data_IF_201318717821
#
_entry.id   IF_201318717821
#
_cell.length_a   1.000
_cell.length_b   1.000
_cell.length_c   1.000
_cell.angle_alpha   90.00
_cell.angle_beta   90.00
_cell.angle_gamma   90.00
#
_symmetry.space_group_name_H-M   'P 1'
#
loop_
_entity.id
_entity.type
_entity.pdbx_description
1 polymer ?
#
# COMPACT_ATOMS: atom_id res chain seq x y z
N UNK A 1 -4.04 13.82 33.44
CA UNK A 1 -3.56 13.25 32.46
C UNK A 1 -2.95 14.06 31.21
N UNK A 2 -1.90 12.85 31.04
CA UNK A 2 -1.64 13.33 29.72
C UNK A 2 -1.46 11.82 28.78
N UNK A 3 -1.46 12.25 27.82
CA UNK A 3 -1.82 10.94 26.60
C UNK A 3 -0.61 11.03 26.04
N UNK A 4 -0.99 9.23 26.18
CA UNK A 4 0.44 8.46 26.18
C UNK A 4 0.15 7.86 24.48
N UNK A 5 -0.47 7.65 23.98
CA UNK A 5 -0.64 7.58 22.64
C UNK A 5 -1.34 7.83 21.86
N UNK A 6 -1.28 7.98 20.55
CA UNK A 6 -2.30 8.57 19.98
C UNK A 6 -3.67 8.70 19.86
N UNK A 7 -4.56 9.01 20.36
CA UNK A 7 -5.79 8.79 20.42
C UNK A 7 -7.18 9.72 19.28
N UNK A 8 -7.84 8.72 18.63
CA UNK A 8 -8.62 9.78 17.92
C UNK A 8 -9.94 9.38 18.32
N UNK A 9 -10.51 10.95 18.31
CA UNK A 9 -12.03 11.16 18.27
C UNK A 9 -12.97 12.33 17.07
N UNK A 10 -13.72 11.85 17.33
CA UNK A 10 -15.18 11.60 16.11
C UNK A 10 -16.10 13.15 16.89
N UNK A 11 -15.99 14.22 15.49
CA UNK A 11 -17.08 14.92 16.50
C UNK A 11 -18.26 15.11 15.19
N UNK A 12 -18.97 15.01 15.44
CA UNK A 12 -20.04 15.50 14.12
C UNK A 12 -21.20 16.79 14.74
N UNK A 13 -20.26 17.99 13.97
CA UNK A 13 -21.04 19.43 14.18
C UNK A 13 -21.10 20.43 12.98
N UNK A 14 -22.44 21.21 12.82
CA UNK A 14 -22.74 22.16 11.35
C UNK A 14 -22.94 21.11 10.08
N UNK A 15 -23.11 19.71 10.06
CA UNK A 15 -23.28 18.66 9.27
C UNK A 15 -22.11 18.27 8.45
N UNK A 16 -20.85 18.57 9.42
CA UNK A 16 -19.73 17.90 8.93
C UNK A 16 -19.23 17.25 10.37
N UNK A 17 -18.46 15.86 9.61
CA UNK A 17 -17.67 14.88 10.71
C UNK A 17 -16.28 15.52 10.52
N UNK A 18 -15.35 15.46 11.81
CA UNK A 18 -14.40 16.03 12.17
C UNK A 18 -14.04 14.44 12.61
N UNK A 19 -12.52 14.52 12.32
CA UNK A 19 -11.82 13.41 12.89
C UNK A 19 -10.53 14.13 13.65
N UNK A 20 -10.40 14.37 15.23
CA UNK A 20 -8.68 14.36 15.71
C UNK A 20 -8.52 13.54 16.08
N UNK A 21 -7.17 13.78 16.14
CA UNK A 21 -6.01 12.55 16.75
C UNK A 21 -5.63 14.05 17.63
N UNK A 22 -5.54 13.36 18.65
CA UNK A 22 -4.96 13.82 19.80
C UNK A 22 -3.74 12.46 20.43
N UNK A 23 -2.50 13.92 20.27
CA UNK A 23 -1.13 13.17 20.04
C UNK A 23 -0.23 13.67 21.70
N UNK A 24 0.19 12.37 21.91
CA UNK A 24 1.74 12.53 22.93
C UNK A 24 2.22 14.17 22.85
N UNK A 25 2.83 14.55 23.82
CA UNK A 25 3.57 15.46 23.51
C UNK A 25 5.03 15.23 24.00
N UNK A 26 6.05 15.59 22.59
CA UNK A 26 7.10 14.99 22.64
C UNK A 26 8.06 15.70 23.92
N UNK A 27 7.61 16.41 25.08
CA UNK A 27 7.90 16.59 26.34
C UNK A 27 7.78 15.53 27.74
N UNK A 28 7.28 14.24 27.44
CA UNK A 28 6.75 13.36 27.91
C UNK A 28 8.22 12.99 28.93
N UNK A 29 7.82 13.41 30.12
CA UNK A 29 8.90 13.03 30.97
C UNK A 29 8.32 10.94 31.43
N UNK A 30 7.72 10.30 30.79
CA UNK A 30 7.28 8.61 30.74
C UNK A 30 7.76 8.27 29.65
N UNK A 31 8.28 8.69 28.21
CA UNK A 31 8.58 8.48 26.98
C UNK A 31 9.86 9.17 26.30
N UNK A 32 10.78 8.44 25.51
CA UNK A 32 11.68 9.12 25.07
C UNK A 32 11.11 10.07 23.50
N UNK A 33 11.29 10.91 23.24
CA UNK A 33 11.04 11.46 21.71
C UNK A 33 11.22 10.80 20.69
N UNK A 34 11.81 9.84 20.62
CA UNK A 34 12.09 9.01 19.12
C UNK A 34 11.13 7.98 19.67
N UNK A 35 10.45 7.40 20.56
CA UNK A 35 9.33 6.40 20.48
C UNK A 35 7.56 7.02 20.39
N UNK A 36 8.01 8.51 20.37
CA UNK A 36 6.81 9.47 20.12
C UNK A 36 6.93 9.78 18.68
N UNK A 37 7.90 10.31 18.49
CA UNK A 37 8.24 10.76 16.40
C UNK A 37 7.37 9.52 15.55
N UNK A 38 8.03 8.23 16.45
CA UNK A 38 7.36 6.96 15.86
C UNK A 38 5.96 6.68 15.64
N UNK A 39 5.30 6.85 17.27
CA UNK A 39 3.88 7.05 17.63
C UNK A 39 2.80 7.47 16.59
N UNK A 40 3.66 9.03 16.56
CA UNK A 40 2.76 9.84 15.65
C UNK A 40 3.17 10.05 13.88
N UNK A 41 4.10 9.41 13.59
CA UNK A 41 4.42 9.03 12.14
C UNK A 41 4.15 7.88 11.37
N UNK A 42 4.10 6.69 12.43
CA UNK A 42 3.29 5.60 11.93
C UNK A 42 1.56 5.83 11.45
N UNK A 43 0.95 6.83 12.85
CA UNK A 43 -0.42 7.00 12.96
C UNK A 43 -1.07 7.93 11.47
N UNK A 44 0.15 8.99 11.65
CA UNK A 44 -0.31 9.77 10.28
C UNK A 44 -0.15 8.87 9.11
N UNK A 45 1.17 8.15 8.67
CA UNK A 45 1.26 7.18 7.90
C UNK A 45 -0.09 6.36 7.14
N UNK A 46 -0.73 5.13 8.18
CA UNK A 46 -1.51 4.87 8.30
C UNK A 46 -2.81 5.47 8.40
N UNK A 47 -2.88 6.54 8.58
CA UNK A 47 -4.27 7.53 8.08
C UNK A 47 -4.39 7.60 6.22
N UNK A 48 -2.81 8.07 6.00
CA UNK A 48 -2.72 8.36 4.53
C UNK A 48 -2.85 7.63 3.72
N UNK A 49 -1.96 6.01 4.21
CA UNK A 49 -2.77 4.92 3.38
C UNK A 49 -4.47 4.29 3.17
N UNK A 50 -5.05 4.97 3.95
CA UNK A 50 -6.16 4.54 4.21
C UNK A 50 -7.14 5.69 3.69
N UNK A 51 -6.50 6.95 2.76
CA UNK A 51 -6.78 7.83 1.99
C UNK A 51 -7.41 8.68 2.81
N UNK A 52 -7.37 8.55 4.19
CA UNK A 52 -7.47 9.88 4.95
C UNK A 52 -6.12 11.18 5.00
N UNK A 53 -7.19 12.50 4.49
CA UNK A 53 -5.57 13.39 4.17
C UNK A 53 -6.16 14.51 5.28
N UNK A 54 -5.10 14.72 6.49
CA UNK A 54 -4.83 15.81 7.30
C UNK A 54 -5.81 17.26 6.37
N UNK A 55 -6.51 17.61 7.03
CA UNK A 55 -6.94 19.17 6.56
C UNK A 55 -5.65 20.44 7.10
N UNK A 56 -5.28 20.25 8.33
CA UNK A 56 -4.17 20.91 8.88
C UNK A 56 -3.82 20.13 10.32
N UNK A 57 -3.11 21.05 11.27
CA UNK A 57 -2.65 20.74 12.15
C UNK A 57 -2.64 22.01 13.40
N UNK A 58 -3.02 21.55 14.73
CA UNK A 58 -2.93 22.75 15.79
C UNK A 58 -1.41 22.28 16.58
N UNK A 59 -0.78 23.22 16.46
CA UNK A 59 0.25 22.67 17.49
C UNK A 59 0.01 24.41 18.66
N UNK A 60 -0.25 23.47 19.74
CA UNK A 60 -0.63 24.43 21.31
C UNK A 60 1.03 24.45 21.97
N UNK A 61 0.93 25.59 22.04
CA UNK A 61 1.97 26.88 22.75
C UNK A 61 1.34 27.25 23.88
N UNK A 62 1.90 26.81 25.50
CA UNK A 62 1.64 27.81 26.59
C UNK A 62 2.06 29.13 26.76
N UNK A 63 1.11 30.69 26.84
CA UNK A 63 2.31 31.19 26.43
C UNK A 63 2.23 32.20 27.91
N UNK A 64 1.85 31.26 29.07
CA UNK A 64 2.71 31.43 30.56
C UNK A 64 3.75 31.16 30.89
N UNK A 65 4.22 30.28 30.12
CA UNK A 65 6.38 29.76 30.10
C UNK A 65 6.65 30.78 29.63
N UNK A 66 7.49 31.03 31.04
CA UNK A 66 8.26 32.39 31.08
C UNK A 66 9.73 32.08 30.15
N UNK A 67 10.09 30.95 29.52
CA UNK A 67 11.43 30.39 28.98
C UNK A 67 11.03 29.56 27.66
N UNK A 68 11.23 30.14 26.40
CA UNK A 68 11.55 28.62 25.34
C UNK A 68 12.71 27.63 26.00
N UNK A 69 12.79 26.62 26.55
CA UNK A 69 13.40 25.87 27.15
C UNK A 69 14.10 25.11 25.46
N UNK A 70 15.41 24.73 25.83
CA UNK A 70 15.87 23.94 24.55
C UNK A 70 14.99 22.38 24.33
N UNK A 71 14.55 21.98 25.14
CA UNK A 71 13.35 20.78 24.73
C UNK A 71 12.51 21.19 23.95
N UNK A 72 11.53 22.08 24.47
CA UNK A 72 10.51 22.86 23.60
C UNK A 72 10.62 23.09 22.37
N UNK A 73 12.06 24.03 22.16
CA UNK A 73 12.46 24.35 21.07
C UNK A 73 13.12 23.07 20.10
N UNK A 74 13.44 21.79 20.44
CA UNK A 74 13.91 20.53 19.71
C UNK A 74 12.65 20.23 19.08
N UNK A 75 11.50 19.83 20.12
CA UNK A 75 10.14 19.49 19.91
C UNK A 75 9.34 20.02 18.98
N UNK A 76 9.62 21.39 18.59
CA UNK A 76 9.31 22.36 17.49
C UNK A 76 9.56 21.69 16.16
N UNK A 77 11.22 22.07 16.60
CA UNK A 77 12.13 21.53 15.14
C UNK A 77 11.58 20.21 14.55
N UNK A 78 11.48 19.11 15.60
CA UNK A 78 10.79 17.74 15.28
C UNK A 78 9.36 17.81 14.22
N UNK A 79 8.32 18.61 15.65
CA UNK A 79 7.65 19.25 14.64
C UNK A 79 7.53 19.54 13.17
N UNK A 80 8.41 20.37 12.84
CA UNK A 80 8.18 21.28 11.57
C UNK A 80 9.33 20.18 10.76
N UNK A 81 9.92 19.53 11.08
CA UNK A 81 10.40 18.73 10.04
C UNK A 81 9.25 17.27 9.56
N UNK A 82 8.05 16.58 10.59
CA UNK A 82 7.43 16.06 10.34
C UNK A 82 6.10 16.87 8.98
N UNK A 83 5.91 17.84 9.88
CA UNK A 83 5.27 18.97 8.17
C UNK A 83 5.80 18.41 6.86
N UNK A 84 6.60 19.79 6.99
CA UNK A 84 7.12 19.84 5.88
C UNK A 84 6.90 21.09 5.02
N UNK A 85 8.16 22.01 4.98
CA UNK A 85 7.61 23.81 4.58
C UNK A 85 6.17 23.73 3.81
N UNK A 86 6.06 22.54 2.94
CA UNK A 86 4.47 23.08 2.02
C UNK A 86 3.47 22.50 2.81
N UNK A 87 3.58 21.95 4.07
CA UNK A 87 2.16 21.98 4.99
C UNK A 87 2.03 23.33 5.76
N UNK A 88 3.05 23.79 6.13
CA UNK A 88 2.92 25.31 6.97
C UNK A 88 1.80 25.70 6.52
N UNK A 89 1.34 25.82 5.70
CA UNK A 89 -0.23 26.97 5.07
C UNK A 89 -1.70 25.93 5.83
N UNK A 90 -1.29 25.00 6.41
CA UNK A 90 -1.92 23.77 7.05
C UNK A 90 -1.85 24.05 8.13
N UNK A 91 -1.04 24.61 9.04
CA UNK A 91 -0.89 24.95 10.52
C UNK A 91 -1.36 25.95 11.07
N UNK A 92 -1.89 25.81 12.32
CA UNK A 92 -2.35 26.40 13.06
C UNK A 92 -1.43 26.38 14.46
N UNK A 93 -0.46 27.85 14.71
CA UNK A 93 0.22 27.96 15.92
C UNK A 93 -0.90 28.79 16.94
N UNK A 94 -0.99 27.96 17.51
CA UNK A 94 -2.16 28.36 19.14
C UNK A 94 -1.17 28.80 19.97
N UNK A 95 -1.38 29.92 20.60
CA UNK A 95 -1.51 30.19 22.14
C UNK A 95 -2.12 30.23 22.90
N UNK A 96 -2.28 29.21 24.31
CA UNK A 96 -3.06 28.81 25.13
C UNK A 96 -2.82 29.63 26.41
N UNK A 97 -4.15 28.96 27.63
CA UNK A 97 -3.13 30.31 29.00
C UNK A 97 -3.20 31.43 29.15
N UNK A 98 -4.36 32.55 28.11
CA UNK A 98 -4.30 33.49 28.15
C UNK A 98 -4.69 33.98 29.84
N UNK A 99 -5.77 32.98 30.14
CA UNK A 99 -6.47 33.24 30.95
C UNK A 99 -6.12 33.17 32.34
N UNK A 100 -4.58 32.70 32.43
CA UNK A 100 -4.21 32.65 33.54
C UNK A 100 -2.87 33.55 33.40
N UNK A 101 -2.31 34.07 32.16
CA UNK A 101 -1.92 35.79 32.96
C UNK A 101 -2.25 36.37 34.04
N UNK A 102 -1.50 36.91 34.97
CA UNK A 102 -1.79 38.37 35.63
C UNK A 102 -1.93 39.18 34.78
N UNK A 103 -1.31 39.37 33.66
CA UNK A 103 -0.90 40.88 33.14
C UNK A 103 -1.03 39.95 31.70
N UNK A 104 -1.89 40.73 30.72
CA UNK A 104 -1.91 40.41 29.34
C UNK A 104 -0.71 40.69 28.55
N UNK A 105 0.07 41.91 28.87
CA UNK A 105 0.73 42.99 28.07
C UNK A 105 1.75 41.60 27.84
N UNK A 106 2.50 40.98 28.77
CA UNK A 106 3.65 40.16 28.93
C UNK A 106 3.01 39.19 28.39
N UNK A 107 1.94 38.10 27.70
CA UNK A 107 1.73 37.26 27.08
C UNK A 107 2.06 37.93 25.19
N UNK A 108 1.34 39.23 25.14
CA UNK A 108 1.68 39.56 23.95
C UNK A 108 2.81 39.92 23.70
N UNK A 109 4.24 40.31 24.66
CA UNK A 109 5.41 40.08 24.51
C UNK A 109 6.26 38.74 24.60
N UNK A 110 5.94 37.63 24.72
CA UNK A 110 5.82 36.59 24.79
C UNK A 110 5.32 36.04 23.22
N UNK A 111 4.35 36.57 23.00
CA UNK A 111 3.91 35.93 21.28
C UNK A 111 4.75 36.84 20.51
N UNK A 112 5.12 37.97 20.87
CA UNK A 112 5.79 39.04 20.00
C UNK A 112 7.35 37.90 19.58
N UNK A 113 7.83 37.79 20.65
CA UNK A 113 9.33 37.00 20.55
C UNK A 113 8.98 35.54 19.72
N UNK A 114 8.23 35.14 20.23
CA UNK A 114 7.93 33.65 19.44
C UNK A 114 7.71 34.10 18.20
N UNK A 115 7.19 34.76 17.49
CA UNK A 115 6.87 35.12 15.95
C UNK A 115 8.39 36.36 15.22
N UNK A 116 8.65 36.95 16.17
CA UNK A 116 9.94 37.22 15.35
C UNK A 116 11.04 36.12 15.26
N UNK A 117 11.75 35.45 16.13
CA UNK A 117 12.74 34.64 15.97
C UNK A 117 12.20 33.26 14.64
N UNK A 118 13.49 33.22 13.46
CA UNK A 118 13.10 32.19 12.51
C UNK A 118 13.36 31.16 13.10
N UNK A 119 13.85 30.50 14.16
CA UNK A 119 13.96 28.85 14.87
C UNK A 119 12.54 29.06 15.81
N UNK A 120 12.10 30.17 15.86
CA UNK A 120 10.78 29.72 16.50
C UNK A 120 9.03 29.71 15.25
N UNK A 121 8.30 30.39 15.58
CA UNK A 121 7.62 30.87 14.59
C UNK A 121 7.52 31.36 13.89
N UNK A 122 8.73 32.74 13.43
CA UNK A 122 8.86 33.20 12.49
C UNK A 122 8.95 32.91 11.02
N UNK A 123 9.37 31.66 11.07
CA UNK A 123 9.56 31.00 9.37
C UNK A 123 8.37 30.34 9.31
N UNK A 124 7.33 29.59 9.82
CA UNK A 124 6.73 28.99 9.97
C UNK A 124 5.46 30.23 9.72
N UNK A 125 5.17 31.02 10.14
CA UNK A 125 4.38 31.97 9.66
C UNK A 125 5.35 32.56 8.07
N UNK A 126 5.86 33.10 7.97
CA UNK A 126 6.57 33.68 7.01
C UNK A 126 6.30 32.47 5.72
N UNK A 127 6.15 31.35 5.52
CA UNK A 127 5.55 30.26 5.30
C UNK A 127 3.81 30.02 4.95
N UNK A 128 3.26 31.10 5.37
CA UNK A 128 1.67 30.85 5.38
C UNK A 128 0.55 30.18 6.90
N UNK A 129 1.96 29.89 8.50
CA UNK A 129 0.91 29.15 9.50
C UNK A 129 0.41 30.45 9.85
N UNK A 130 -0.73 30.16 10.72
CA UNK A 130 -1.65 30.46 10.86
C UNK A 130 -1.36 31.29 12.50
N UNK A 131 -1.66 32.35 12.63
CA UNK A 131 -1.72 32.04 14.42
C UNK A 131 -2.97 32.92 15.18
N UNK A 132 -3.36 31.80 16.81
CA UNK A 132 -4.54 32.07 16.74
C UNK A 132 -4.31 32.18 18.19
N UNK A 133 -5.14 32.82 19.28
CA UNK A 133 -5.14 32.55 21.05
C UNK A 133 -6.42 31.97 20.85
N UNK A 134 -6.23 31.28 21.92
CA UNK A 134 -7.16 30.46 22.24
C UNK A 134 -7.71 30.69 23.95
N UNK A 135 -8.80 31.20 23.86
CA UNK A 135 -9.57 32.13 25.16
C UNK A 135 -10.08 30.74 25.74
N UNK A 136 -9.39 29.43 25.82
CA UNK A 136 -10.27 28.66 26.57
C UNK A 136 -11.70 27.88 26.68
N UNK A 137 -12.70 28.76 25.75
CA UNK A 137 -13.59 28.52 25.85
C UNK A 137 -14.14 27.47 24.61
N UNK A 138 -15.41 26.86 24.90
CA UNK A 138 -15.43 25.92 23.76
C UNK A 138 -16.34 26.43 21.93
N UNK A 139 -16.42 28.12 22.15
CA UNK A 139 -16.67 28.54 21.52
C UNK A 139 -15.41 28.46 20.44
N UNK A 140 -14.44 28.88 20.92
CA UNK A 140 -12.72 29.48 20.39
C UNK A 140 -12.37 28.45 20.05
N UNK A 141 -12.76 27.01 20.15
CA UNK A 141 -12.64 25.27 19.41
C UNK A 141 -13.23 25.32 18.73
N UNK A 142 -14.53 25.61 18.44
CA UNK A 142 -15.23 25.66 17.63
C UNK A 142 -15.08 26.45 16.63
N UNK A 143 -14.54 27.58 16.41
CA UNK A 143 -14.14 28.13 15.38
C UNK A 143 -12.83 28.35 14.94
N UNK A 144 -11.45 27.48 15.74
CA UNK A 144 -10.71 26.69 15.11
C UNK A 144 -10.46 25.82 13.88
N UNK A 145 -11.30 24.97 14.94
CA UNK A 145 -11.38 23.78 14.30
C UNK A 145 -12.56 24.26 12.70
N UNK A 146 -13.64 24.73 12.51
CA UNK A 146 -13.99 25.63 11.22
C UNK A 146 -13.25 25.99 10.34
N UNK A 147 -11.87 26.77 11.11
CA UNK A 147 -10.92 27.64 9.67
C UNK A 147 -9.92 26.43 9.27
N UNK A 148 -9.38 25.16 10.16
CA UNK A 148 -9.12 24.50 9.72
C UNK A 148 -9.56 23.76 8.88
N UNK A 149 -11.37 23.38 8.94
CA UNK A 149 -11.91 22.42 7.77
C UNK A 149 -12.12 22.90 6.68
N UNK A 150 -11.72 24.16 6.51
CA UNK A 150 -11.57 25.18 4.96
C UNK A 150 -10.64 25.14 4.32
N UNK A 151 -9.37 24.49 4.90
CA UNK A 151 -7.90 24.36 4.18
C UNK A 151 -7.92 23.01 2.99
N UNK A 152 -7.65 23.28 2.36
CA UNK A 152 -7.70 21.80 0.73
C UNK A 152 -6.45 21.03 1.77
N UNK A 153 -6.67 19.72 1.44
CA UNK A 153 -6.01 18.69 2.49
C UNK A 153 -4.11 18.41 1.38
N UNK A 154 -3.32 19.22 2.15
CA UNK A 154 -1.93 18.71 1.77
C UNK A 154 -1.19 17.74 2.54
N UNK A 155 -0.34 17.13 1.89
CA UNK A 155 0.39 15.53 2.10
C UNK A 155 1.72 16.50 2.97
N UNK A 156 1.79 15.81 4.44
CA UNK A 156 3.08 15.98 5.30
C UNK A 156 4.33 15.48 4.65
N UNK A 157 5.32 15.85 4.75
CA UNK A 157 6.84 15.31 4.12
C UNK A 157 6.87 13.84 4.96
N UNK A 158 6.44 13.92 6.28
CA UNK A 158 6.95 12.34 6.87
C UNK A 158 5.81 11.44 6.44
N UNK A 159 4.98 11.61 5.94
CA UNK A 159 3.76 11.02 4.69
C UNK A 159 4.67 10.34 3.33
N UNK A 160 4.72 11.08 2.90
CA UNK A 160 5.81 11.09 1.36
C UNK A 160 6.65 10.47 1.38
N UNK A 161 7.74 10.63 2.77
CA UNK A 161 8.76 9.38 3.11
C UNK A 161 8.13 8.66 3.39
N UNK A 162 7.71 8.02 4.46
CA UNK A 162 6.87 6.62 4.80
C UNK A 162 6.26 5.71 3.76
N UNK A 163 5.36 6.63 2.75
CA UNK A 163 4.29 5.60 1.95
C UNK A 163 4.94 5.82 0.51
N UNK A 164 5.00 7.16 0.25
CA UNK A 164 5.92 7.04 -1.45
C UNK A 164 7.13 6.72 -1.58
N UNK A 165 8.25 7.32 -0.91
CA UNK A 165 9.23 6.60 -0.83
C UNK A 165 9.43 5.38 -0.05
N UNK A 166 8.86 4.68 0.84
CA UNK A 166 9.06 3.45 1.22
C UNK A 166 9.83 3.57 2.74
N UNK A 167 10.22 4.82 3.10
CA UNK A 167 11.42 4.93 4.29
C UNK A 167 10.53 4.98 5.96
N UNK A 168 11.48 4.02 6.14
CA UNK A 168 10.90 3.96 8.18
C UNK A 168 11.58 5.23 8.57
N UNK A 169 10.76 5.31 9.90
CA UNK A 169 10.37 7.02 10.20
C UNK A 169 11.69 7.43 10.50
N UNK A 170 13.16 6.22 11.02
CA UNK A 170 14.32 6.58 11.14
C UNK A 170 15.05 7.56 10.26
N UNK A 171 14.84 6.91 8.83
CA UNK A 171 15.54 7.60 7.41
C UNK A 171 14.48 8.80 7.43
N UNK A 172 13.53 9.07 7.97
CA UNK A 172 12.69 10.45 7.56
C UNK A 172 14.02 11.55 7.90
N UNK A 173 13.25 12.71 6.99
CA UNK A 173 13.46 13.87 7.10
C UNK A 173 14.39 14.33 9.02
N UNK A 174 12.33 14.00 9.95
CA UNK A 174 12.40 13.80 11.21
C UNK A 174 13.35 12.83 11.92
N UNK A 175 13.47 11.98 11.92
CA UNK A 175 14.08 10.79 12.15
C UNK A 175 15.42 11.16 12.17
N UNK A 176 16.39 11.62 11.09
CA UNK A 176 17.95 11.89 10.58
C UNK A 176 18.34 12.97 11.64
N UNK A 177 16.68 13.88 11.59
CA UNK A 177 16.84 15.19 12.57
C UNK A 177 17.26 15.08 13.84
N UNK A 178 15.96 14.49 14.43
CA UNK A 178 16.32 13.36 16.01
C UNK A 178 17.66 13.00 16.02
N UNK A 179 18.24 11.87 15.50
CA UNK A 179 19.69 11.14 15.60
C UNK A 179 20.86 12.32 16.07
N UNK A 180 20.63 12.93 14.95
CA UNK A 180 21.78 14.01 14.51
C UNK A 180 21.89 14.67 16.31
N UNK A 181 20.99 15.31 16.58
CA UNK A 181 20.54 16.19 18.04
C UNK A 181 20.77 15.61 19.09
N UNK A 182 20.40 13.76 19.51
CA UNK A 182 20.69 13.17 20.39
C UNK A 182 22.06 12.86 20.22
N UNK A 183 22.83 13.05 19.50
CA UNK A 183 24.39 12.29 18.75
C UNK A 183 25.13 13.63 19.63
N UNK A 184 25.03 15.02 19.07
CA UNK A 184 25.57 15.85 19.75
C UNK A 184 25.32 16.39 20.84
N UNK A 185 23.95 16.19 21.53
CA UNK A 185 23.40 16.39 23.10
C UNK A 185 24.45 15.37 23.95
N UNK A 186 24.58 14.14 23.29
CA UNK A 186 25.48 12.85 23.85
C UNK A 186 26.99 13.59 23.90
N UNK A 187 27.13 13.84 23.14
CA UNK A 187 29.13 14.28 22.75
C UNK A 187 29.38 15.61 24.08
N UNK A 188 28.05 16.40 23.97
CA UNK A 188 28.42 17.32 24.70
C UNK A 188 28.67 17.10 26.21
N UNK A 189 27.78 16.25 26.81
CA UNK A 189 27.55 15.76 27.87
C UNK A 189 28.59 14.78 28.23
N UNK A 190 29.11 14.18 27.37
CA UNK A 190 30.39 13.31 27.04
C UNK A 190 31.66 14.09 27.56
N UNK A 191 31.99 15.30 26.89
CA UNK A 191 32.89 16.35 27.37
C UNK A 191 33.08 16.93 28.58
N UNK A 192 31.64 17.21 28.99
CA UNK A 192 31.14 17.82 30.71
C UNK A 192 31.52 16.56 31.19
N UNK A 193 31.28 15.36 31.46
CA UNK A 193 31.68 14.61 32.16
C UNK A 193 33.21 14.82 32.49
N UNK A 194 33.74 14.34 31.43
CA UNK A 194 35.25 14.59 31.28
C UNK A 194 35.64 15.34 32.07
N UNK A 195 35.33 17.05 32.18
CA UNK A 195 35.80 18.21 32.55
C UNK A 195 35.17 18.19 33.92
N UNK A 196 34.37 17.27 34.43
CA UNK A 196 33.75 16.78 35.93
C UNK A 196 34.65 15.97 36.70
N UNK A 197 35.23 15.33 35.70
CA UNK A 197 36.19 14.12 36.53
C UNK A 197 37.97 14.65 36.69
N UNK A 198 38.11 15.53 35.74
CA UNK A 198 39.39 16.43 36.00
C UNK A 198 38.75 17.11 37.40
N UNK A 199 37.88 17.63 37.12
CA UNK A 199 37.53 18.85 38.37
C UNK A 199 37.72 17.96 40.09
N UNK A 200 37.05 16.81 39.59
CA UNK A 200 37.12 15.89 41.26
C UNK A 200 38.45 15.43 41.64
N UNK A 201 39.12 15.12 40.16
CA UNK A 201 41.02 15.15 40.66
C UNK A 201 41.52 16.34 41.33
N UNK A 202 41.27 17.04 40.96
CA UNK A 202 41.84 18.65 41.57
C UNK A 202 41.40 19.01 42.80
N UNK A 203 39.89 18.94 43.15
CA UNK A 203 39.18 18.72 44.24
C UNK A 203 40.23 17.74 45.60
N UNK A 204 40.47 16.57 45.04
CA UNK A 204 40.71 15.29 45.58
C UNK A 204 42.16 15.55 46.02
N UNK A 205 43.04 16.62 45.62
CA UNK A 205 44.48 16.89 45.47
C UNK A 205 44.36 17.82 46.49
N UNK A 206 43.87 19.35 46.54
CA UNK A 206 43.16 20.30 47.36
C UNK A 206 42.75 19.92 48.54
N UNK A 207 42.34 18.35 48.70
CA UNK A 207 41.45 17.97 50.11
C UNK A 207 40.16 19.02 50.13
N UNK A 208 39.36 18.79 49.33
CA UNK A 208 38.49 19.89 49.07
C UNK A 208 37.38 18.77 49.00
N UNK A 209 36.64 17.94 50.20
CA UNK A 209 35.54 17.11 50.06
C UNK A 209 34.46 17.68 49.70
N UNK A 210 33.69 19.09 50.18
CA UNK A 210 32.84 19.47 49.43
C UNK A 210 32.43 19.74 48.20
N UNK A 211 33.49 20.09 47.88
CA UNK A 211 33.61 20.56 46.03
C UNK A 211 33.51 19.26 45.46
N UNK A 212 34.39 18.13 46.05
CA UNK A 212 34.18 16.70 45.26
C UNK A 212 32.77 16.31 45.75
N UNK A 213 32.07 16.12 46.55
CA UNK A 213 30.94 15.48 46.78
C UNK A 213 29.68 16.42 45.92
N UNK A 214 29.95 17.38 45.72
CA UNK A 214 29.08 18.68 44.57
C UNK A 214 29.45 17.88 43.45
N UNK A 215 30.44 17.95 42.67
CA UNK A 215 31.13 17.39 41.41
C UNK A 215 30.50 15.88 40.89
N UNK A 216 31.04 14.91 41.75
CA UNK A 216 30.59 13.86 41.76
C UNK A 216 28.79 13.27 41.66
N UNK A 217 27.95 14.31 42.19
CA UNK A 217 26.61 14.37 42.36
C UNK A 217 25.92 14.74 40.65
N UNK A 218 26.95 16.07 40.42
CA UNK A 218 26.41 16.44 38.97
C UNK A 218 27.07 15.56 37.94
N UNK A 219 27.99 14.98 38.18
CA UNK A 219 28.60 13.33 37.24
C UNK A 219 27.91 12.48 37.14
N UNK A 220 27.19 12.06 38.00
CA UNK A 220 26.43 10.84 38.14
C UNK A 220 24.83 11.39 37.72
N UNK A 221 24.45 12.53 37.85
CA UNK A 221 23.20 13.22 37.59
C UNK A 221 23.26 13.16 35.63
N UNK A 222 24.55 13.61 34.95
CA UNK A 222 25.31 13.70 33.63
C UNK A 222 25.49 11.98 32.83
N UNK A 223 26.01 11.63 33.60
CA UNK A 223 26.44 10.40 33.38
C UNK A 223 25.04 9.12 33.09
N UNK A 224 23.80 9.76 34.07
CA UNK A 224 22.53 8.95 33.86
C UNK A 224 21.44 9.05 32.92
N UNK A 225 22.00 10.67 32.82
CA UNK A 225 21.30 11.09 31.08
C UNK A 225 21.74 10.88 29.80
N UNK A 226 23.69 10.42 30.25
CA UNK A 226 24.22 10.10 28.70
C UNK A 226 23.20 8.38 28.38
N UNK A 227 23.09 8.00 29.36
CA UNK A 227 22.95 6.62 29.69
C UNK A 227 21.42 6.24 29.14
N UNK A 228 20.66 7.19 29.05
CA UNK A 228 18.72 7.80 28.94
C UNK A 228 19.07 8.01 27.11
N UNK A 229 19.72 8.56 26.90
CA UNK A 229 20.07 9.35 25.26
C UNK A 229 20.42 7.93 24.37
N UNK A 230 21.77 6.76 25.16
CA UNK A 230 21.85 6.09 24.71
C UNK A 230 20.57 5.14 24.21
N UNK A 231 20.24 4.95 25.63
CA UNK A 231 19.01 3.46 25.19
C UNK A 231 17.66 4.13 24.31
N UNK A 232 17.45 5.58 23.89
CA UNK A 232 16.76 6.04 22.94
C UNK A 232 17.15 6.16 21.60
N UNK A 233 18.62 6.03 21.23
CA UNK A 233 19.26 5.46 20.65
C UNK A 233 18.81 4.36 19.78
N UNK A 234 19.31 3.19 20.88
CA UNK A 234 19.30 1.94 20.83
C UNK A 234 17.98 1.63 20.63
N UNK A 235 16.83 2.22 20.77
CA UNK A 235 14.96 1.95 20.61
C UNK A 235 15.09 2.26 19.20
N UNK A 236 15.44 3.54 18.69
CA UNK A 236 14.92 4.11 16.95
C UNK A 236 16.24 2.50 16.42
N UNK A 237 17.58 2.68 16.73
CA UNK A 237 18.73 1.43 15.88
C UNK A 237 17.45 0.61 15.96
N UNK A 238 17.00 -0.34 16.88
CA UNK A 238 16.15 -1.08 17.07
C UNK A 238 14.89 -1.44 16.09
N UNK A 239 14.35 -0.60 16.30
CA UNK A 239 12.83 -0.45 14.99
C UNK A 239 13.33 -0.29 13.64
N UNK A 240 14.50 0.50 13.61
CA UNK A 240 14.68 0.80 12.32
C UNK A 240 15.32 -0.83 11.35
N UNK A 241 16.15 -0.95 12.07
CA UNK A 241 16.24 -2.94 12.22
C UNK A 241 15.03 -3.66 11.54
N UNK A 242 14.17 -3.94 12.63
CA UNK A 242 13.12 -4.29 12.79
C UNK A 242 11.96 -3.72 11.33
N UNK A 243 11.84 -2.74 11.17
CA UNK A 243 11.20 -2.48 9.92
C UNK A 243 11.95 -3.34 8.60
N UNK A 244 13.00 -2.88 8.71
CA UNK A 244 14.16 -3.33 7.28
C UNK A 244 13.72 -4.64 7.47
N UNK A 245 13.77 -5.84 8.79
CA UNK A 245 13.32 -7.25 8.24
C UNK A 245 12.04 -7.54 8.18
N UNK A 246 11.15 -6.52 8.47
CA UNK A 246 9.78 -7.00 7.93
C UNK A 246 9.48 -6.67 6.43
N UNK A 247 10.05 -5.41 6.31
CA UNK A 247 9.98 -5.02 4.51
C UNK A 247 10.44 -6.34 3.78
N UNK A 248 12.05 -7.15 4.07
CA UNK A 248 12.62 -8.22 3.48
C UNK A 248 11.83 -8.96 3.60
N UNK A 249 11.54 -9.61 4.76
CA UNK A 249 9.79 -10.82 4.78
C UNK A 249 9.02 -10.67 3.88
N UNK A 250 8.06 -8.99 4.05
CA UNK A 250 7.04 -9.09 3.30
C UNK A 250 7.61 -9.66 1.54
N UNK A 251 8.39 -8.97 1.46
CA UNK A 251 9.27 -8.95 -0.07
C UNK A 251 9.18 -10.50 -0.63
N UNK A 252 9.81 -11.21 0.55
CA UNK A 252 10.26 -12.75 0.49
C UNK A 252 8.77 -13.80 0.27
N UNK A 253 7.81 -13.28 1.12
CA UNK A 253 6.37 -13.80 1.25
C UNK A 253 5.92 -13.53 -0.24
N UNK A 254 5.69 -12.16 -1.11
CA UNK A 254 5.44 -12.24 -2.14
C UNK A 254 6.27 -12.64 -2.93
N UNK A 255 7.40 -12.98 -3.34
CA UNK A 255 8.26 -13.63 -4.42
C UNK A 255 7.79 -15.01 -4.13
N UNK A 256 7.51 -15.69 -2.97
CA UNK A 256 7.33 -17.26 -3.11
C UNK A 256 6.10 -16.94 -3.41
N UNK A 257 4.77 -15.95 -2.91
CA UNK A 257 3.55 -16.62 -3.66
C UNK A 257 3.29 -16.27 -5.05
N UNK A 258 3.72 -15.23 -5.62
CA UNK A 258 4.01 -15.02 -6.69
C UNK A 258 4.65 -16.18 -7.94
N UNK A 259 5.65 -16.97 -7.31
CA UNK A 259 6.29 -18.03 -8.28
C UNK A 259 5.43 -19.37 -7.73
N UNK A 260 4.64 -19.51 -6.70
CA UNK A 260 3.38 -20.47 -6.17
C UNK A 260 2.50 -20.38 -7.42
N UNK A 261 1.82 -19.15 -7.72
CA UNK A 261 0.82 -18.97 -8.63
C UNK A 261 1.11 -19.17 -9.80
N UNK A 262 2.28 -18.63 -10.45
CA UNK A 262 3.02 -18.69 -11.46
C UNK A 262 3.20 -20.57 -12.11
N UNK A 263 3.68 -21.12 -11.15
CA UNK A 263 3.36 -22.59 -11.19
C UNK A 263 2.41 -22.84 -11.50
N UNK A 264 1.35 -22.61 -10.66
CA UNK A 264 0.43 -23.40 -10.96
C UNK A 264 -0.73 -22.92 -12.17
N UNK A 265 -0.21 -21.70 -12.34
CA UNK A 265 -1.21 -20.89 -13.83
C UNK A 265 -0.30 -21.95 -15.12
N UNK A 266 1.25 -22.14 -14.84
CA UNK A 266 2.09 -23.06 -16.15
C UNK A 266 1.10 -24.24 -16.07
N UNK A 267 0.96 -25.47 -15.15
CA UNK A 267 0.36 -26.60 -14.87
C UNK A 267 -1.58 -26.35 -15.20
N UNK A 268 -1.78 -25.45 -15.32
CA UNK A 268 -3.34 -24.99 -15.58
C UNK A 268 -2.95 -25.30 -17.40
N UNK A 269 -2.46 -24.27 -17.88
CA UNK A 269 -2.01 -23.91 -19.16
C UNK A 269 -1.51 -25.65 -19.80
N UNK A 270 -0.81 -26.29 -19.48
CA UNK A 270 -0.39 -27.51 -20.21
C UNK A 270 -1.52 -28.75 -20.23
N UNK A 271 -2.45 -28.53 -18.76
CA UNK A 271 -3.39 -29.46 -18.37
C UNK A 271 -4.43 -28.52 -19.51
N UNK A 272 -4.62 -28.09 -20.22
CA UNK A 272 -5.77 -26.91 -20.91
C UNK A 272 -5.32 -27.60 -22.11
N UNK A 273 -3.82 -27.23 -22.49
CA UNK A 273 -2.99 -27.99 -24.00
C UNK A 273 -4.02 -29.07 -24.12
N UNK A 274 -3.29 -30.13 -23.87
CA UNK A 274 -3.69 -31.34 -23.46
C UNK A 274 -5.46 -32.19 -23.52
N UNK A 275 -6.11 -31.18 -22.58
CA UNK A 275 -7.60 -31.64 -23.21
C UNK A 275 -8.20 -31.00 -24.55
N UNK A 276 -7.59 -29.88 -24.94
CA UNK A 276 -8.06 -29.02 -25.91
C UNK A 276 -7.43 -30.16 -27.32
N UNK A 277 -6.04 -30.58 -26.79
CA UNK A 277 -5.46 -31.42 -27.83
C UNK A 277 -6.26 -32.63 -28.03
N UNK A 278 -6.96 -33.58 -27.32
CA UNK A 278 -7.71 -34.87 -26.92
C UNK A 278 -8.77 -34.34 -27.85
N UNK A 279 -9.77 -33.32 -27.18
CA UNK A 279 -10.90 -32.92 -27.81
C UNK A 279 -10.97 -32.71 -29.39
N UNK A 280 -9.60 -32.10 -29.82
CA UNK A 280 -9.61 -31.77 -31.34
C UNK A 280 -9.37 -33.51 -32.23
N UNK A 281 -8.77 -34.48 -31.64
CA UNK A 281 -8.60 -35.67 -32.20
C UNK A 281 -9.93 -36.28 -32.02
N UNK A 282 -10.50 -36.87 -31.13
CA UNK A 282 -11.78 -36.93 -30.62
C UNK A 282 -12.75 -36.38 -31.88
N UNK A 283 -13.08 -35.28 -31.61
CA UNK A 283 -14.00 -34.21 -32.64
C UNK A 283 -13.44 -34.70 -34.24
N UNK A 284 -12.47 -34.81 -34.94
CA UNK A 284 -11.71 -34.89 -36.14
C UNK A 284 -12.14 -37.19 -35.69
N UNK A 285 -12.09 -37.64 -35.51
CA UNK A 285 -12.46 -39.07 -35.40
C UNK A 285 -14.07 -39.10 -35.16
N UNK A 286 -14.76 -38.67 -34.49
CA UNK A 286 -16.14 -38.80 -34.85
C UNK A 286 -16.47 -38.22 -35.98
N UNK A 287 -15.92 -36.93 -36.55
CA UNK A 287 -16.16 -36.81 -38.34
C UNK A 287 -16.27 -37.83 -38.99
N UNK A 288 -15.08 -38.34 -38.79
CA UNK A 288 -14.74 -39.33 -39.95
C UNK A 288 -15.92 -40.39 -40.06
N UNK A 289 -16.02 -40.72 -38.79
CA UNK A 289 -17.08 -41.92 -38.40
C UNK A 289 -18.20 -41.35 -38.64
N UNK A 290 -18.85 -39.98 -38.57
CA UNK A 290 -20.64 -39.30 -38.99
C UNK A 290 -20.38 -39.76 -40.66
N UNK A 291 -19.24 -39.30 -41.37
CA UNK A 291 -19.29 -39.57 -42.87
C UNK A 291 -18.77 -40.88 -43.29
N UNK A 292 -18.55 -42.09 -42.71
CA UNK A 292 -18.63 -43.34 -43.05
C UNK A 292 -20.02 -43.97 -42.94
N UNK A 293 -20.43 -43.55 -42.10
CA UNK A 293 -21.63 -43.98 -41.79
C UNK A 293 -22.85 -43.22 -42.66
N UNK A 294 -22.32 -42.13 -42.65
CA UNK A 294 -23.34 -41.54 -43.76
C UNK A 294 -23.41 -42.26 -45.13
N UNK A 295 -22.16 -42.34 -45.91
CA UNK A 295 -21.49 -42.59 -46.84
C UNK A 295 -22.50 -44.47 -46.94
N UNK A 296 -22.38 -45.33 -46.13
CA UNK A 296 -22.95 -46.68 -46.09
C UNK A 296 -24.47 -46.09 -46.53
N UNK A 297 -25.05 -45.54 -45.57
CA UNK A 297 -26.70 -45.04 -46.06
C UNK A 297 -26.88 -44.72 -47.13
N UNK A 298 -25.94 -43.78 -47.65
CA UNK A 298 -26.29 -43.26 -49.31
C UNK A 298 -26.24 -44.83 -49.88
N UNK A 299 -25.23 -45.18 -49.90
CA UNK A 299 -24.86 -46.70 -50.70
C UNK A 299 -26.05 -47.40 -50.50
N UNK A 300 -26.45 -47.76 -49.47
CA UNK A 300 -27.95 -48.61 -49.07
C UNK A 300 -28.97 -47.80 -49.93
N UNK A 301 -29.66 -46.46 -50.12
CA UNK A 301 -30.64 -45.36 -50.19
C UNK A 301 -30.16 -45.63 -51.73
N UNK A 302 -29.33 -45.53 -52.43
CA UNK A 302 -28.84 -46.13 -54.33
C UNK A 302 -29.13 -47.16 -54.40
N UNK A 303 -29.06 -48.35 -53.65
CA UNK A 303 -28.96 -49.69 -54.19
C UNK A 303 -30.68 -50.04 -54.22
N UNK A 304 -31.44 -49.57 -53.30
CA UNK A 304 -32.68 -49.74 -53.67
C UNK A 304 -33.50 -48.86 -54.33
N UNK A 305 -32.73 -48.19 -54.87
CA UNK A 305 -33.61 -47.02 -56.01
C UNK A 305 -33.52 -47.70 -57.43
N UNK A 306 -33.17 -49.31 -57.40
CA UNK A 306 -33.53 -49.72 -58.78
C UNK A 306 -34.95 -49.88 -58.49
N UNK A 307 -35.65 -49.98 -57.57
CA UNK A 307 -37.22 -50.01 -57.93
C UNK A 307 -38.41 -49.14 -57.55
N UNK A 308 -37.84 -47.70 -57.19
CA UNK A 308 -39.19 -47.05 -56.85
C UNK A 308 -38.83 -45.32 -57.15
N UNK A 309 -39.71 -44.87 -57.44
CA UNK A 309 -39.44 -42.99 -57.80
C UNK A 309 -39.48 -42.37 -56.70
N UNK A 310 -40.26 -42.90 -55.37
CA UNK A 310 -40.69 -42.04 -54.18
C UNK A 310 -38.82 -42.05 -53.05
N UNK A 311 -37.34 -43.06 -53.66
CA UNK A 311 -36.57 -43.05 -53.19
C UNK A 311 -35.75 -41.88 -53.84
N UNK A 312 -35.93 -40.98 -55.10
CA UNK A 312 -34.85 -40.46 -55.34
C UNK A 312 -34.98 -38.85 -55.21
N UNK A 313 -36.00 -38.13 -54.25
CA UNK A 313 -35.97 -36.81 -53.49
C UNK A 313 -35.39 -37.53 -52.33
N UNK A 314 -35.43 -38.10 -51.68
CA UNK A 314 -34.88 -38.15 -50.12
C UNK A 314 -33.35 -38.40 -50.31
N UNK A 315 -32.84 -39.08 -51.52
CA UNK A 315 -31.44 -39.18 -51.79
C UNK A 315 -30.95 -37.78 -52.38
N UNK A 316 -31.42 -36.65 -53.11
CA UNK A 316 -31.11 -35.19 -53.11
C UNK A 316 -31.14 -35.03 -51.94
N UNK A 317 -31.71 -34.77 -51.56
CA UNK A 317 -32.08 -34.06 -49.88
C UNK A 317 -30.77 -34.31 -49.23
N UNK A 318 -30.49 -35.95 -49.08
CA UNK A 318 -30.00 -36.55 -47.70
C UNK A 318 -28.20 -35.94 -48.67
N UNK A 319 -28.08 -35.59 -50.48
CA UNK A 319 -26.69 -35.33 -50.75
C UNK A 319 -27.14 -33.58 -50.07
N UNK A 320 -27.77 -32.86 -50.61
CA UNK A 320 -27.61 -31.22 -49.94
C UNK A 320 -27.56 -31.39 -48.77
N UNK A 321 -27.64 -32.14 -47.87
CA UNK A 321 -27.64 -32.35 -46.36
C UNK A 321 -26.12 -32.34 -46.34
N UNK A 322 -25.57 -33.63 -46.86
CA UNK A 322 -24.33 -33.85 -46.73
C UNK A 322 -23.14 -32.62 -47.47
N UNK A 323 -23.18 -31.97 -48.01
CA UNK A 323 -22.64 -30.73 -48.51
C UNK A 323 -22.70 -29.74 -47.58
N UNK A 324 -23.75 -29.24 -46.70
CA UNK A 324 -23.75 -28.54 -45.59
C UNK A 324 -23.10 -28.79 -44.60
N UNK A 325 -23.36 -30.38 -44.00
CA UNK A 325 -22.45 -30.90 -42.95
C UNK A 325 -20.80 -30.68 -43.25
N UNK A 326 -20.43 -30.94 -44.75
CA UNK A 326 -18.83 -31.01 -45.38
C UNK A 326 -18.80 -29.87 -45.17
N UNK A 327 -19.35 -28.35 -45.50
CA UNK A 327 -19.09 -27.15 -45.56
C UNK A 327 -19.22 -26.58 -43.80
N UNK A 328 -20.06 -26.71 -42.78
CA UNK A 328 -19.28 -26.86 -41.64
C UNK A 328 -18.27 -27.11 -40.99
N UNK A 329 -17.97 -28.71 -41.36
CA UNK A 329 -17.05 -28.86 -40.90
C UNK A 329 -15.51 -28.36 -41.52
N UNK A 330 -15.91 -27.95 -42.69
CA UNK A 330 -14.65 -27.23 -42.95
C UNK A 330 -14.17 -25.83 -42.73
N UNK A 331 -15.11 -25.23 -42.31
CA UNK A 331 -15.41 -23.70 -41.52
C UNK A 331 -15.03 -24.41 -40.02
N UNK A 332 -15.39 -24.99 -39.44
CA UNK A 332 -14.91 -25.32 -37.82
C UNK A 332 -13.18 -25.71 -38.49
N UNK A 333 -13.25 -26.49 -39.04
CA UNK A 333 -11.32 -26.87 -39.30
C UNK A 333 -10.86 -25.96 -39.66
N UNK A 334 -11.10 -24.88 -40.19
CA UNK A 334 -10.34 -23.67 -40.69
C UNK A 334 -10.00 -22.41 -39.47
N UNK A 335 -10.97 -22.81 -38.74
CA UNK A 335 -11.15 -21.44 -37.47
C UNK A 335 -10.19 -22.60 -36.68
N UNK A 336 -10.40 -23.75 -35.98
CA UNK A 336 -9.35 -25.08 -34.95
C UNK A 336 -7.98 -24.58 -35.80
N UNK A 337 -7.74 -24.57 -36.88
CA UNK A 337 -6.53 -24.49 -37.27
C UNK A 337 -5.96 -22.90 -37.04
N UNK A 338 -6.47 -21.91 -37.45
CA UNK A 338 -5.84 -20.65 -37.28
C UNK A 338 -5.65 -20.18 -35.48
N UNK A 339 -6.85 -21.05 -34.90
CA UNK A 339 -6.73 -20.59 -33.40
C UNK A 339 -5.53 -21.37 -32.88
N UNK A 340 -5.55 -22.43 -33.34
CA UNK A 340 -3.81 -23.51 -32.55
C UNK A 340 -2.60 -23.03 -33.01
N UNK A 341 -2.87 -22.15 -34.45
CA UNK A 341 -1.59 -21.40 -34.76
C UNK A 341 -1.27 -20.06 -34.27
N UNK A 342 -2.22 -19.72 -33.27
CA UNK A 342 -2.24 -18.49 -32.46
C UNK A 342 -1.49 -19.08 -31.24
N UNK A 343 -2.39 -19.76 -30.74
CA UNK A 343 -1.72 -20.40 -29.39
C UNK A 343 0.02 -20.86 -29.79
N UNK A 344 0.34 -21.46 -30.68
CA UNK A 344 1.85 -21.83 -30.61
C UNK A 344 2.61 -20.37 -30.83
N UNK A 345 2.28 -19.68 -31.93
CA UNK A 345 3.06 -18.21 -32.02
C UNK A 345 2.92 -17.42 -30.45
N UNK A 346 2.02 -17.16 -29.89
CA UNK A 346 1.91 -16.93 -28.15
C UNK A 346 3.04 -17.60 -27.33
N UNK A 347 2.78 -19.23 -27.36
CA UNK A 347 4.25 -20.08 -26.46
C UNK A 347 5.64 -19.46 -27.17
N UNK A 348 5.39 -19.07 -28.34
CA UNK A 348 7.05 -19.22 -28.91
C UNK A 348 7.46 -17.71 -28.45
N UNK A 349 6.36 -16.97 -28.12
CA UNK A 349 6.50 -15.65 -27.35
C UNK A 349 7.04 -15.84 -25.90
N UNK A 350 6.34 -16.37 -25.58
CA UNK A 350 6.36 -16.77 -23.89
C UNK A 350 7.85 -17.23 -23.32
N UNK A 351 8.46 -18.20 -24.09
CA UNK A 351 9.49 -18.48 -23.91
C UNK A 351 11.09 -17.45 -23.68
N UNK A 352 10.31 -16.81 -24.91
CA UNK A 352 11.94 -15.30 -24.82
C UNK A 352 11.19 -14.45 -24.51
N UNK A 353 9.96 -14.07 -23.34
CA UNK A 353 10.13 -12.73 -22.76
C UNK A 353 9.83 -12.61 -21.39
N UNK A 354 9.83 -11.45 -20.78
CA UNK A 354 10.07 -11.35 -19.44
C UNK A 354 8.83 -12.06 -18.66
N UNK A 355 9.27 -12.10 -17.25
CA UNK A 355 8.07 -12.20 -15.80
C UNK A 355 6.79 -11.58 -16.54
N UNK A 356 7.17 -10.62 -16.29
CA UNK A 356 5.74 -9.76 -16.76
C UNK A 356 4.94 -9.58 -17.97
N UNK A 357 5.16 -9.97 -19.58
CA UNK A 357 5.28 -10.35 -20.00
C UNK A 357 4.41 -11.76 -20.39
N UNK A 358 5.42 -12.80 -19.89
CA UNK A 358 4.58 -13.69 -19.49
C UNK A 358 3.12 -14.49 -19.14
N UNK A 359 2.83 -13.02 -18.13
CA UNK A 359 1.62 -13.09 -17.28
C UNK A 359 0.70 -12.79 -18.51
N UNK A 360 1.00 -11.99 -19.36
CA UNK A 360 0.01 -11.38 -20.29
C UNK A 360 -0.38 -12.64 -21.22
N UNK A 361 0.75 -13.04 -21.77
CA UNK A 361 0.83 -13.90 -23.00
C UNK A 361 0.11 -15.22 -22.09
N UNK A 362 0.00 -15.89 -20.88
CA UNK A 362 -0.82 -17.09 -19.93
C UNK A 362 -2.33 -16.80 -20.53
N UNK A 363 -2.50 -15.37 -20.01
CA UNK A 363 -4.29 -14.98 -20.00
C UNK A 363 -4.49 -15.11 -21.40
N UNK A 364 -4.08 -14.62 -22.57
CA UNK A 364 -4.11 -14.72 -23.86
C UNK A 364 -4.39 -16.21 -24.30
N UNK A 365 -3.19 -17.46 -23.92
CA UNK A 365 -3.55 -18.67 -24.63
C UNK A 365 -4.84 -19.13 -23.60
N UNK A 366 -5.10 -18.61 -22.12
CA UNK A 366 -6.48 -19.41 -22.07
C UNK A 366 -7.51 -19.17 -22.29
N UNK A 367 -7.65 -17.64 -22.66
CA UNK A 367 -8.90 -17.36 -23.37
C UNK A 367 -8.99 -17.78 -24.83
N UNK A 368 -7.35 -17.85 -25.62
CA UNK A 368 -8.04 -18.44 -27.03
C UNK A 368 -8.25 -20.14 -26.52
N UNK A 369 -7.90 -20.87 -25.32
CA UNK A 369 -8.24 -22.19 -25.30
C UNK A 369 -9.72 -22.62 -25.07
N UNK A 370 -10.19 -21.47 -24.21
CA UNK A 370 -11.76 -21.40 -24.13
C UNK A 370 -12.67 -21.73 -25.29
N UNK A 371 -11.99 -20.27 -26.20
CA UNK A 371 -12.45 -20.01 -27.19
C UNK A 371 -12.43 -21.45 -28.52
N UNK A 372 -11.85 -22.22 -28.38
CA UNK A 372 -11.74 -23.34 -29.15
C UNK A 372 -12.43 -24.14 -28.66
N UNK A 373 -12.93 -24.68 -27.37
CA UNK A 373 -13.66 -25.58 -27.03
C UNK A 373 -14.66 -24.95 -26.66
N UNK A 374 -15.42 -24.09 -26.89
CA UNK A 374 -16.64 -23.04 -27.62
C UNK A 374 -17.26 -23.26 -28.26
N UNK A 375 -15.82 -22.98 -29.45
CA UNK A 375 -16.01 -23.28 -30.92
C UNK A 375 -16.43 -24.58 -31.27
N UNK A 376 -15.82 -25.91 -30.90
CA UNK A 376 -16.40 -27.14 -30.88
C UNK A 376 -17.57 -27.33 -30.53
N UNK A 377 -17.64 -27.17 -29.22
CA UNK A 377 -19.48 -27.20 -28.40
C UNK A 377 -20.16 -26.56 -29.68
N UNK A 378 -20.05 -25.25 -29.91
CA UNK A 378 -21.35 -24.94 -30.72
C UNK A 378 -21.31 -25.17 -32.29
N UNK A 379 -19.92 -25.93 -32.72
CA UNK A 379 -20.35 -26.98 -33.82
C UNK A 379 -20.93 -27.95 -33.17
N UNK A 380 -20.58 -28.76 -32.86
CA UNK A 380 -21.22 -29.81 -32.43
C UNK A 380 -23.36 -29.76 -32.43
N UNK A 381 -23.43 -28.92 -31.53
CA UNK A 381 -24.88 -28.01 -30.96
C UNK A 381 -25.46 -27.76 -32.69
N UNK A 382 -24.75 -27.45 -33.79
CA UNK A 382 -25.24 -27.59 -34.78
C UNK A 382 -25.44 -28.16 -35.88
N UNK A 383 -24.62 -28.72 -35.92
CA UNK A 383 -24.91 -30.31 -36.60
C UNK A 383 -26.09 -30.98 -35.93
N UNK A 384 -26.10 -31.39 -34.51
CA UNK A 384 -27.32 -32.09 -34.12
C UNK A 384 -28.81 -31.34 -34.63
N UNK A 385 -28.89 -29.89 -34.61
CA UNK A 385 -30.10 -29.33 -35.04
C UNK A 385 -30.44 -29.41 -36.68
N UNK A 386 -29.13 -29.75 -37.51
CA UNK A 386 -30.11 -29.44 -38.97
C UNK A 386 -30.23 -30.63 -39.42
N UNK A 387 -29.94 -31.79 -38.72
CA UNK A 387 -29.91 -33.15 -39.69
C UNK A 387 -30.61 -34.02 -38.75
N UNK A 388 -31.40 -35.26 -39.93
CA UNK A 388 -31.56 -36.67 -39.65
C UNK A 388 -30.48 -37.44 -39.02
N UNK A 389 -29.48 -37.19 -39.66
CA UNK A 389 -28.04 -37.94 -38.88
C UNK A 389 -27.90 -37.03 -37.41
N UNK A 390 -28.19 -35.90 -37.21
CA UNK A 390 -28.25 -35.86 -35.73
C UNK A 390 -29.05 -36.46 -34.68
N UNK A 391 -30.07 -37.36 -35.29
CA UNK A 391 -30.33 -38.98 -34.58
C UNK A 391 -29.60 -39.99 -34.44
N UNK A 392 -28.78 -40.07 -35.37
CA UNK A 392 -28.09 -40.97 -35.77
C UNK A 392 -27.18 -40.96 -34.80
N UNK A 393 -26.54 -39.83 -35.07
CA UNK A 393 -25.43 -39.54 -33.24
C UNK A 393 -25.85 -39.79 -32.27
N UNK A 394 -27.21 -38.99 -31.55
CA UNK A 394 -27.77 -39.34 -30.56
C UNK A 394 -28.10 -40.91 -30.40
N UNK A 395 -28.25 -42.08 -31.31
CA UNK A 395 -28.05 -43.28 -30.71
C UNK A 395 -26.61 -44.22 -30.50
N UNK A 396 -25.75 -43.31 -31.29
CA UNK A 396 -24.31 -43.33 -31.57
C UNK A 396 -23.16 -43.16 -29.85
N UNK A 397 -23.81 -42.24 -29.49
CA UNK A 397 -24.00 -41.67 -27.55
C UNK A 397 -24.56 -42.78 -26.67
N UNK A 398 -25.94 -42.94 -27.05
CA UNK A 398 -26.26 -43.60 -25.71
C UNK A 398 -26.18 -45.12 -26.22
N UNK A 399 -25.36 -45.52 -26.86
CA UNK A 399 -24.70 -46.83 -27.07
C UNK A 399 -23.34 -47.17 -26.54
N UNK A 400 -22.74 -45.87 -25.78
CA UNK A 400 -21.08 -45.60 -25.41
C UNK A 400 -20.69 -44.93 -24.24
N UNK A 401 -22.75 -44.28 -23.51
CA UNK A 401 -22.18 -43.86 -21.88
C UNK A 401 -22.76 -45.52 -21.13
#
# INVERSE_FOLDING_TARGET
MCTQKTETFTVKFRGRQFILFDTPGFDDTRRGDGEILIDIAETLSASYKSKLKLSGIVYLHRIKDEKVSNGIQRNFDMFRYLCGDNFFSNVFLVTTFWDELKDNETGEKRERELLKKPDWWGEMKSKGSQIRRFSNTQQSAVDLLWEVAGLPPVVLQVQKEMVEQGLDVVNTTAGVALNYELADLRAKFEKEIESLVERQEKARLQQDEHLRKMLEEQEKKKTAFVRELMEEQAILRAESREGHRRQEQEFTDRYIRMEREKKTLSERIQTLEKQSQLEQDAAKTRMDQVMDDFNKVMAQLKDEKAGASQNSAKVADLEREKYEVEAMGLKWKTEMDRLTLEVQKLQEQQKLSSASEKAYLDSRILQLQAQKTSSTSSFWASLTSLTQLGQFVLKLVEEVA
#
